data_IF_884158500100
#
_entry.id   IF_884158500100
#
_cell.length_a   1.000
_cell.length_b   1.000
_cell.length_c   1.000
_cell.angle_alpha   90.00
_cell.angle_beta   90.00
_cell.angle_gamma   90.00
#
_symmetry.space_group_name_H-M   'P 1'
#
loop_
_entity.id
_entity.type
_entity.pdbx_description
1 polymer ?
#
# COMPACT_ATOMS: atom_id res chain seq x y z
N UNK A 1 32.48 27.06 -60.13
CA UNK A 1 31.54 26.53 -59.82
C UNK A 1 32.03 25.15 -60.70
N UNK A 2 32.48 24.31 -59.51
CA UNK A 2 32.36 22.93 -59.66
C UNK A 2 31.74 22.14 -58.79
N UNK A 3 30.89 20.89 -59.54
CA UNK A 3 30.08 19.91 -59.30
C UNK A 3 30.46 18.90 -59.02
N UNK A 4 30.40 18.49 -57.12
CA UNK A 4 31.02 16.88 -56.76
C UNK A 4 30.42 15.75 -56.50
N UNK A 5 29.90 15.63 -57.11
CA UNK A 5 28.75 14.49 -56.56
C UNK A 5 29.32 12.79 -56.81
N UNK A 6 29.78 12.93 -55.15
CA UNK A 6 30.36 11.61 -54.90
C UNK A 6 28.99 10.80 -54.83
N UNK A 7 29.36 9.17 -55.49
CA UNK A 7 28.54 8.39 -54.98
C UNK A 7 28.72 7.18 -53.62
N UNK A 8 27.49 7.36 -53.24
CA UNK A 8 27.31 6.35 -51.91
C UNK A 8 27.99 4.77 -52.12
N UNK A 9 28.44 4.32 -51.32
CA UNK A 9 28.89 2.85 -51.64
C UNK A 9 27.65 2.03 -50.95
N UNK A 10 27.22 1.04 -52.30
CA UNK A 10 26.35 -0.52 -52.02
C UNK A 10 27.46 -1.26 -51.20
N UNK A 11 26.07 -1.79 -50.63
CA UNK A 11 26.24 -2.85 -49.33
C UNK A 11 26.50 -3.89 -50.50
N UNK A 12 26.63 -4.91 -50.52
CA UNK A 12 26.65 -6.20 -50.85
C UNK A 12 26.24 -6.83 -49.82
N UNK A 13 25.27 -7.88 -49.83
CA UNK A 13 24.65 -9.27 -48.47
C UNK A 13 25.74 -10.27 -48.83
N UNK A 14 26.37 -10.58 -47.55
CA UNK A 14 27.17 -12.01 -47.59
C UNK A 14 26.28 -13.20 -47.57
N UNK A 15 26.38 -14.12 -48.22
CA UNK A 15 25.29 -15.30 -47.95
C UNK A 15 25.80 -16.33 -47.19
N UNK A 16 24.94 -16.44 -46.22
CA UNK A 16 24.82 -17.59 -45.04
C UNK A 16 25.10 -18.78 -45.17
N UNK A 17 25.73 -19.48 -45.24
CA UNK A 17 26.62 -21.25 -45.47
C UNK A 17 25.38 -21.82 -44.18
N UNK A 18 24.55 -21.97 -44.53
CA UNK A 18 23.50 -23.01 -43.77
C UNK A 18 24.32 -24.43 -44.13
N UNK A 19 24.95 -24.96 -42.45
CA UNK A 19 25.09 -26.14 -42.31
C UNK A 19 24.20 -26.90 -41.67
N UNK A 20 23.66 -27.57 -42.60
CA UNK A 20 22.74 -29.06 -41.26
C UNK A 20 23.33 -30.52 -41.31
N UNK A 21 23.43 -30.18 -39.91
CA UNK A 21 23.85 -31.46 -39.36
C UNK A 21 23.10 -32.22 -38.30
N UNK A 22 22.32 -33.23 -39.32
CA UNK A 22 21.62 -34.03 -38.50
C UNK A 22 22.36 -35.13 -37.56
N UNK A 23 22.00 -34.58 -36.44
CA UNK A 23 22.40 -35.77 -35.10
C UNK A 23 21.54 -36.31 -34.44
N UNK A 24 21.01 -37.17 -34.89
CA UNK A 24 20.30 -38.18 -34.30
C UNK A 24 20.10 -38.59 -32.45
N UNK A 25 19.88 -38.36 -31.67
CA UNK A 25 19.85 -38.17 -30.25
C UNK A 25 18.24 -38.45 -29.81
N UNK A 26 18.45 -39.48 -29.52
CA UNK A 26 17.36 -40.60 -28.88
C UNK A 26 17.69 -39.60 -27.08
N UNK A 27 17.31 -38.62 -26.34
CA UNK A 27 17.12 -38.72 -24.78
C UNK A 27 15.68 -39.03 -24.72
N UNK A 28 15.65 -39.99 -23.40
CA UNK A 28 14.69 -40.22 -22.65
C UNK A 28 14.40 -39.22 -21.89
N UNK A 29 13.33 -38.56 -21.65
CA UNK A 29 12.63 -37.57 -21.13
C UNK A 29 11.84 -38.39 -20.02
N UNK A 30 12.44 -38.81 -19.35
CA UNK A 30 11.61 -39.44 -17.66
C UNK A 30 10.90 -37.96 -17.24
N UNK A 31 9.77 -37.72 -17.15
CA UNK A 31 9.13 -37.21 -16.39
C UNK A 31 8.86 -37.84 -15.23
N UNK A 32 9.70 -37.01 -14.32
CA UNK A 32 9.68 -37.49 -12.81
C UNK A 32 8.53 -36.49 -12.47
N UNK A 33 7.21 -36.90 -12.14
CA UNK A 33 6.05 -36.16 -11.41
C UNK A 33 6.56 -35.96 -9.94
N UNK A 34 7.04 -34.83 -9.50
CA UNK A 34 7.02 -34.34 -8.83
C UNK A 34 5.93 -34.10 -8.01
N UNK A 35 5.06 -34.50 -7.56
CA UNK A 35 4.23 -34.58 -6.30
C UNK A 35 4.47 -33.89 -5.17
N UNK A 36 4.52 -32.36 -5.10
CA UNK A 36 4.20 -31.72 -3.74
C UNK A 36 3.35 -31.57 -3.38
N UNK A 37 3.87 -32.93 -2.13
CA UNK A 37 3.28 -33.54 -1.11
C UNK A 37 3.18 -32.39 -0.23
N UNK A 38 1.46 -31.68 -0.26
CA UNK A 38 0.89 -30.74 0.49
C UNK A 38 0.90 -31.44 2.23
N UNK A 39 2.03 -30.74 2.66
CA UNK A 39 2.47 -31.03 4.20
C UNK A 39 0.93 -30.33 5.05
N UNK A 40 0.21 -30.60 5.40
CA UNK A 40 -0.78 -30.38 6.40
C UNK A 40 -0.14 -30.48 7.94
N UNK A 41 0.05 -28.97 7.90
CA UNK A 41 -0.15 -28.48 9.09
C UNK A 41 -1.00 -28.72 10.39
N UNK A 42 -1.56 -29.86 11.05
CA UNK A 42 -2.43 -29.72 12.09
C UNK A 42 -1.88 -28.84 13.18
N UNK A 43 -2.54 -27.45 13.17
CA UNK A 43 -2.00 -26.88 14.57
C UNK A 43 -2.58 -27.34 15.23
N UNK A 44 -2.65 -28.09 16.80
CA UNK A 44 -2.92 -28.83 17.66
C UNK A 44 -3.91 -27.66 18.07
N UNK A 45 -5.53 -27.45 17.97
CA UNK A 45 -6.14 -26.19 18.94
C UNK A 45 -5.85 -26.07 19.98
N UNK A 46 -5.72 -25.45 20.68
CA UNK A 46 -5.02 -25.51 22.34
C UNK A 46 -6.41 -25.58 23.23
N UNK A 47 -6.87 -26.24 23.70
CA UNK A 47 -7.81 -26.94 24.64
C UNK A 47 -8.79 -25.53 25.06
N UNK A 48 -9.09 -25.02 25.45
CA UNK A 48 -9.92 -23.88 25.67
C UNK A 48 -9.64 -24.32 27.55
N UNK A 49 -8.70 -22.23 27.64
CA UNK A 49 -8.52 -22.41 29.37
C UNK A 49 -9.35 -22.61 30.26
N UNK A 50 -9.19 -24.28 31.04
CA UNK A 50 -10.02 -24.76 31.79
C UNK A 50 -9.37 -23.71 33.46
N UNK A 51 -10.57 -22.86 33.10
CA UNK A 51 -10.65 -22.29 34.50
C UNK A 51 -11.02 -23.01 35.63
N UNK A 52 -9.90 -23.24 35.97
CA UNK A 52 -9.82 -24.78 37.27
C UNK A 52 -9.17 -23.83 38.31
N UNK A 53 -9.79 -22.98 39.10
CA UNK A 53 -8.93 -22.37 40.32
C UNK A 53 -10.57 -21.82 41.21
N UNK A 54 -10.92 -22.19 42.54
CA UNK A 54 -11.62 -21.45 43.29
C UNK A 54 -11.35 -20.15 43.24
N UNK A 55 -11.67 -19.50 43.18
CA UNK A 55 -11.45 -17.71 43.48
C UNK A 55 -11.62 -17.55 44.87
N UNK A 56 -10.11 -16.55 45.26
CA UNK A 56 -10.11 -16.08 46.78
C UNK A 56 -11.54 -15.75 47.38
N UNK A 57 -12.07 -15.85 48.16
CA UNK A 57 -13.41 -15.04 48.76
C UNK A 57 -12.44 -13.85 49.08
N UNK A 58 -13.26 -13.07 49.09
CA UNK A 58 -12.89 -11.61 49.03
C UNK A 58 -13.20 -11.25 50.67
N UNK A 59 -13.11 -10.49 51.04
CA UNK A 59 -13.10 -10.28 52.56
C UNK A 59 -14.50 -9.43 52.33
N UNK A 60 -15.71 -9.50 53.09
CA UNK A 60 -16.72 -8.67 53.24
C UNK A 60 -15.71 -7.13 53.47
N UNK A 61 -16.44 -5.98 52.56
CA UNK A 61 -16.15 -4.49 53.19
C UNK A 61 -17.38 -4.35 54.14
N UNK A 62 -16.64 -3.49 55.33
CA UNK A 62 -16.95 -3.24 56.08
C UNK A 62 -18.39 -1.95 55.83
N UNK A 63 -19.78 -2.39 55.90
CA UNK A 63 -20.80 -1.13 55.93
C UNK A 63 -20.90 0.06 56.53
N UNK A 64 -20.19 0.71 55.95
CA UNK A 64 -20.47 2.63 56.99
C UNK A 64 -21.71 2.64 56.73
N UNK A 65 -21.53 3.43 58.04
CA UNK A 65 -22.74 3.89 58.10
C UNK A 65 -23.16 5.28 57.54
N UNK A 66 -24.19 5.09 57.13
CA UNK A 66 -25.05 6.78 56.76
C UNK A 66 -25.01 7.57 57.39
N UNK A 67 -24.67 7.99 58.25
CA UNK A 67 -24.60 9.37 58.71
C UNK A 67 -25.24 10.56 58.13
N UNK A 68 -26.58 11.33 58.00
CA UNK A 68 -26.97 12.20 57.38
C UNK A 68 -26.50 13.33 57.13
N UNK A 69 -26.32 13.71 56.34
CA UNK A 69 -26.09 14.99 55.96
C UNK A 69 -27.37 16.48 55.22
N UNK A 70 -26.99 17.47 55.39
CA UNK A 70 -28.09 18.61 54.99
C UNK A 70 -28.14 18.76 53.05
N UNK A 71 -28.85 18.38 52.87
CA UNK A 71 -29.05 19.01 51.45
C UNK A 71 -28.53 21.05 51.10
N UNK A 72 -27.98 20.91 49.94
CA UNK A 72 -27.36 22.04 49.73
C UNK A 72 -26.69 22.39 48.43
N UNK A 73 -26.82 22.11 47.21
CA UNK A 73 -26.64 22.86 46.05
C UNK A 73 -27.13 22.68 44.75
N UNK A 74 -27.89 22.92 44.21
CA UNK A 74 -28.13 22.59 42.65
C UNK A 74 -26.98 23.26 41.99
N UNK A 75 -25.91 22.52 40.83
CA UNK A 75 -25.11 23.27 40.10
C UNK A 75 -23.84 22.28 39.77
N UNK A 76 -23.79 20.85 40.12
CA UNK A 76 -22.65 20.23 39.39
C UNK A 76 -23.60 19.55 38.21
N UNK A 77 -23.16 20.08 37.07
CA UNK A 77 -23.79 19.05 35.64
C UNK A 77 -22.58 17.90 36.02
N UNK A 78 -22.73 16.73 35.49
CA UNK A 78 -21.70 16.02 35.90
C UNK A 78 -20.42 16.62 34.60
N UNK A 79 -19.33 16.30 34.90
CA UNK A 79 -18.37 16.84 34.31
C UNK A 79 -18.27 15.76 32.73
N UNK A 80 -19.23 16.09 31.99
CA UNK A 80 -19.43 15.37 31.05
C UNK A 80 -17.87 15.40 30.00
N UNK A 81 -17.11 14.48 29.41
CA UNK A 81 -15.98 14.51 28.70
C UNK A 81 -15.96 15.32 27.78
N UNK A 82 -15.06 16.32 27.43
CA UNK A 82 -15.29 17.26 26.55
C UNK A 82 -15.70 16.54 25.00
N UNK A 83 -16.26 16.94 24.28
CA UNK A 83 -16.32 16.08 22.85
C UNK A 83 -15.44 15.70 22.10
N UNK A 84 -14.94 14.61 21.59
CA UNK A 84 -14.01 14.30 20.97
C UNK A 84 -13.87 15.00 20.00
N UNK A 85 -12.40 15.25 19.82
CA UNK A 85 -11.89 16.89 18.96
C UNK A 85 -12.16 16.04 17.68
N UNK A 86 -12.78 17.13 16.56
CA UNK A 86 -13.23 16.52 15.13
C UNK A 86 -12.05 16.21 14.06
N UNK A 87 -11.84 14.92 13.93
CA UNK A 87 -11.17 13.87 13.57
C UNK A 87 -10.87 13.99 12.18
N UNK A 88 -9.52 14.78 12.47
CA UNK A 88 -9.12 15.47 11.18
C UNK A 88 -8.74 14.45 9.82
N UNK A 89 -9.63 14.76 8.92
CA UNK A 89 -9.92 13.66 8.10
C UNK A 89 -9.06 14.30 6.63
N UNK A 90 -8.69 13.82 5.82
CA UNK A 90 -7.95 14.14 4.77
C UNK A 90 -8.61 13.92 3.10
N UNK A 91 -8.40 15.62 2.61
CA UNK A 91 -10.12 15.77 1.48
C UNK A 91 -8.73 15.87 0.12
N UNK A 92 -9.29 15.49 -0.81
CA UNK A 92 -8.41 15.62 -1.89
C UNK A 92 -9.40 16.31 -3.13
N UNK A 93 -9.05 16.67 -4.47
CA UNK A 93 -9.74 17.09 -5.08
C UNK A 93 -9.17 15.78 -6.42
N UNK A 94 -10.39 15.68 -7.41
CA UNK A 94 -10.27 14.68 -8.38
C UNK A 94 -9.87 14.76 -9.38
N UNK A 95 -9.63 14.79 -10.68
CA UNK A 95 -9.33 15.01 -11.99
C UNK A 95 -10.81 14.86 -12.86
N UNK A 96 -10.98 15.70 -13.63
CA UNK A 96 -12.14 15.10 -14.82
C UNK A 96 -12.17 13.35 -14.95
N UNK A 97 -13.38 13.27 -15.16
CA UNK A 97 -13.57 12.09 -15.10
C UNK A 97 -12.91 10.92 -14.09
N UNK A 98 -12.02 11.04 -13.10
CA UNK A 98 -12.12 10.30 -12.21
C UNK A 98 -13.08 10.31 -11.02
N UNK A 99 -13.61 9.42 -10.47
CA UNK A 99 -14.77 9.11 -9.41
C UNK A 99 -14.37 8.74 -8.00
N UNK A 100 -15.07 8.56 -6.68
CA UNK A 100 -14.82 8.59 -5.52
C UNK A 100 -15.73 7.18 -5.27
N UNK A 101 -15.42 6.25 -4.58
CA UNK A 101 -16.33 5.54 -3.99
C UNK A 101 -16.18 4.92 -2.41
N UNK A 102 -16.98 4.96 -1.75
CA UNK A 102 -16.74 4.70 -0.14
C UNK A 102 -15.62 3.26 0.05
N UNK A 103 -14.79 3.52 0.65
CA UNK A 103 -13.90 1.86 0.81
C UNK A 103 -14.90 0.57 1.22
N UNK A 104 -14.34 -1.00 0.67
CA UNK A 104 -14.78 -1.61 1.33
C UNK A 104 -14.04 -2.21 2.83
N UNK A 105 -14.59 -2.28 4.04
CA UNK A 105 -13.90 -2.07 5.10
C UNK A 105 -13.48 -1.29 5.95
N UNK A 106 -13.15 -1.86 6.97
CA UNK A 106 -12.13 -0.63 8.30
C UNK A 106 -10.79 0.11 7.92
N UNK A 107 -10.49 -0.27 7.41
CA UNK A 107 -9.27 0.00 6.73
C UNK A 107 -9.10 0.99 5.55
N UNK A 108 -9.64 0.53 4.49
CA UNK A 108 -9.76 1.53 2.73
C UNK A 108 -11.14 1.92 3.21
N UNK A 109 -10.20 3.23 2.92
CA UNK A 109 -11.44 4.86 3.36
C UNK A 109 -11.83 4.77 2.01
N UNK A 110 -11.46 4.83 1.35
CA UNK A 110 -12.12 5.53 -0.14
C UNK A 110 -11.17 4.77 -1.21
N UNK A 111 -12.00 3.80 -2.37
CA UNK A 111 -11.52 3.47 -3.84
C UNK A 111 -11.50 4.93 -4.78
N UNK A 112 -11.00 4.85 -5.79
CA UNK A 112 -10.63 5.93 -6.91
C UNK A 112 -10.78 5.30 -8.30
N UNK A 113 -12.03 5.29 -8.90
CA UNK A 113 -12.22 4.96 -10.32
C UNK A 113 -11.65 5.91 -11.22
N UNK A 114 -10.57 5.48 -12.16
CA UNK A 114 -10.10 6.42 -12.98
C UNK A 114 -11.04 5.95 -14.60
N UNK A 115 -10.74 7.03 -15.26
CA UNK A 115 -11.17 6.96 -16.81
C UNK A 115 -10.36 6.39 -17.46
N UNK A 116 -9.66 5.35 -17.48
CA UNK A 116 -8.48 4.99 -18.16
C UNK A 116 -8.88 3.36 -18.29
N UNK A 117 -8.27 2.68 -19.20
CA UNK A 117 -9.01 1.41 -19.24
C UNK A 117 -7.36 0.33 -19.16
N UNK A 118 -8.15 -0.65 -18.96
CA UNK A 118 -6.73 -1.77 -18.48
C UNK A 118 -6.67 -1.93 -16.60
N UNK A 119 -6.16 -2.29 -16.36
CA UNK A 119 -5.57 -3.32 -14.78
C UNK A 119 -5.24 -2.20 -14.28
N UNK A 120 -5.58 -1.47 -13.29
CA UNK A 120 -5.53 -0.55 -12.42
C UNK A 120 -6.44 0.22 -11.15
N UNK A 121 -6.00 0.11 -10.10
CA UNK A 121 -6.55 0.34 -9.02
C UNK A 121 -5.95 1.27 -8.49
N UNK A 122 -6.61 2.79 -7.63
CA UNK A 122 -6.31 3.39 -6.92
C UNK A 122 -7.10 3.93 -5.70
N UNK A 123 -6.31 3.78 -4.32
CA UNK A 123 -6.92 3.49 -3.01
C UNK A 123 -6.51 4.54 -1.94
N UNK A 124 -7.03 4.83 -1.64
CA UNK A 124 -6.85 5.21 0.40
C UNK A 124 -7.30 4.46 1.67
N UNK A 125 -6.22 4.22 2.02
CA UNK A 125 -6.13 3.56 3.35
C UNK A 125 -5.53 4.44 4.38
N UNK A 126 -6.09 4.30 5.54
CA UNK A 126 -5.92 4.92 7.06
C UNK A 126 -5.51 4.06 8.03
N UNK A 127 -4.61 4.05 8.81
CA UNK A 127 -4.17 3.37 10.11
C UNK A 127 -3.84 4.44 10.89
N UNK A 128 -4.23 3.73 12.47
CA UNK A 128 -3.81 4.83 13.33
C UNK A 128 -2.13 4.53 13.64
N UNK A 129 -1.78 5.84 14.17
CA UNK A 129 -0.39 5.53 14.43
C UNK A 129 0.46 5.57 13.16
N UNK A 130 2.03 5.61 13.75
CA UNK A 130 2.98 5.48 12.10
C UNK A 130 2.79 4.37 11.62
N UNK A 131 1.88 3.56 11.66
CA UNK A 131 1.51 2.01 10.95
C UNK A 131 3.09 1.22 10.67
N UNK A 132 3.53 1.49 11.54
CA UNK A 132 4.83 0.55 11.11
C UNK A 132 6.37 1.49 10.07
N UNK A 133 6.27 2.28 10.59
CA UNK A 133 7.09 3.23 9.92
C UNK A 133 7.15 3.57 8.25
N UNK A 134 7.85 4.46 7.95
CA UNK A 134 7.63 4.47 6.22
C UNK A 134 8.48 3.28 5.44
N UNK A 135 9.74 3.09 5.97
CA UNK A 135 10.76 1.84 4.86
C UNK A 135 9.88 0.83 5.00
N UNK A 136 9.11 0.61 6.39
CA UNK A 136 8.73 -1.25 6.02
C UNK A 136 7.33 -1.18 5.67
N UNK A 137 6.23 0.25 5.04
CA UNK A 137 5.56 -0.17 4.65
C UNK A 137 5.84 0.33 2.61
N UNK A 138 6.88 1.06 2.58
CA UNK A 138 7.70 0.97 1.12
C UNK A 138 8.02 -0.57 0.93
N UNK A 139 8.81 -0.69 1.72
CA UNK A 139 9.35 -2.57 1.59
C UNK A 139 8.13 -3.75 0.92
N UNK A 140 7.06 -3.70 1.65
CA UNK A 140 6.00 -4.22 1.73
C UNK A 140 5.37 -3.87 0.49
N UNK A 141 5.16 -2.69 0.02
CA UNK A 141 5.17 -2.21 -1.25
C UNK A 141 5.56 -2.79 -2.62
N UNK A 142 6.89 -2.57 -2.49
CA UNK A 142 7.61 -3.08 -3.49
C UNK A 142 7.65 -5.06 -3.09
N UNK A 143 7.62 -5.24 -2.22
CA UNK A 143 7.29 -6.86 -2.33
C UNK A 143 6.04 -7.22 -3.19
N UNK A 144 5.26 -6.81 -2.87
CA UNK A 144 3.54 -6.77 -4.07
C UNK A 144 3.62 -6.93 -5.32
N UNK A 145 4.50 -6.01 -5.63
CA UNK A 145 5.21 -6.38 -7.14
C UNK A 145 6.84 -6.99 -7.77
N UNK A 146 7.00 -7.40 -6.49
CA UNK A 146 8.29 -8.15 -6.75
C UNK A 146 9.36 -8.02 -7.06
N UNK A 147 9.57 -6.47 -6.13
CA UNK A 147 10.80 -6.13 -6.28
C UNK A 147 11.69 -6.18 -4.74
N UNK A 148 12.74 -6.29 -4.68
CA UNK A 148 13.63 -6.08 -3.29
C UNK A 148 13.47 -4.88 -2.20
N UNK A 149 13.62 -5.31 -1.53
CA UNK A 149 13.72 -4.07 -0.46
C UNK A 149 14.68 -3.17 -0.36
N UNK A 150 14.26 -1.93 0.20
CA UNK A 150 15.36 -0.69 0.00
C UNK A 150 15.93 -0.96 1.73
N UNK A 151 16.86 -0.42 1.88
CA UNK A 151 17.75 0.02 2.94
C UNK A 151 17.47 1.61 3.09
N UNK A 152 17.70 2.16 4.47
CA UNK A 152 17.17 3.67 4.61
C UNK A 152 17.81 4.76 3.68
N UNK A 153 18.86 4.41 3.00
CA UNK A 153 19.68 4.89 1.76
C UNK A 153 19.24 5.17 0.65
N UNK A 154 18.91 3.79 -0.05
CA UNK A 154 17.60 3.31 -0.92
C UNK A 154 16.63 4.05 -0.63
N UNK A 155 15.45 3.75 0.24
CA UNK A 155 14.69 5.07 0.97
C UNK A 155 14.67 6.10 0.58
N UNK A 156 15.64 6.88 0.67
CA UNK A 156 16.17 8.45 1.22
C UNK A 156 16.10 8.58 -0.32
N UNK A 157 17.07 7.94 -1.60
CA UNK A 157 17.03 8.58 -3.10
C UNK A 157 15.30 8.00 -4.00
N UNK A 158 15.00 7.23 -3.29
CA UNK A 158 13.78 6.66 -3.95
C UNK A 158 12.47 7.82 -3.52
N UNK A 159 12.35 8.62 -2.39
CA UNK A 159 11.42 9.59 -2.15
C UNK A 159 11.37 11.13 -2.78
N UNK A 160 10.30 10.88 -3.30
CA UNK A 160 10.18 12.46 -3.81
C UNK A 160 8.92 13.45 -2.76
N UNK A 161 9.60 14.56 -2.06
CA UNK A 161 8.26 14.87 -1.39
C UNK A 161 7.45 16.18 -2.30
N UNK A 162 6.20 15.95 -2.10
CA UNK A 162 5.45 17.19 -2.20
C UNK A 162 4.75 17.80 -1.13
N UNK A 163 4.86 18.91 -1.38
CA UNK A 163 4.47 20.22 -0.18
C UNK A 163 3.07 20.25 -0.54
N UNK A 164 2.16 19.50 0.82
CA UNK A 164 0.39 19.69 0.15
C UNK A 164 0.25 20.87 1.64
N UNK A 165 -1.54 20.86 1.38
CA UNK A 165 -1.73 21.43 2.52
C UNK A 165 -1.79 20.87 3.94
N UNK A 166 -2.15 19.85 3.87
CA UNK A 166 -2.18 18.68 4.56
C UNK A 166 -0.61 18.66 5.34
N UNK A 167 0.36 18.98 4.71
CA UNK A 167 1.72 18.42 5.02
C UNK A 167 2.69 18.17 4.26
N UNK A 168 3.59 17.91 3.97
CA UNK A 168 4.85 17.19 3.36
C UNK A 168 4.20 15.26 2.77
N UNK A 169 3.79 15.44 1.76
CA UNK A 169 3.47 13.31 1.50
C UNK A 169 4.97 13.20 1.07
N UNK A 170 5.17 11.94 0.92
CA UNK A 170 6.10 11.22 0.68
C UNK A 170 5.59 10.06 -0.19
N UNK A 171 6.02 10.73 -2.11
CA UNK A 171 5.59 9.84 -2.95
C UNK A 171 6.51 8.58 -3.09
N UNK A 172 6.54 7.87 -3.86
CA UNK A 172 7.08 6.87 -4.41
C UNK A 172 6.57 5.98 -5.44
N UNK A 173 7.79 5.83 -6.82
CA UNK A 173 7.19 5.26 -8.27
C UNK A 173 7.97 3.63 -8.42
N UNK A 174 7.24 2.97 -8.60
CA UNK A 174 8.06 1.76 -8.64
C UNK A 174 7.30 1.08 -9.67
N UNK A 175 8.23 0.27 -10.74
CA UNK A 175 8.01 -0.59 -11.64
C UNK A 175 8.55 -1.82 -11.78
N UNK A 176 8.28 -2.82 -11.43
CA UNK A 176 8.48 -4.07 -11.74
C UNK A 176 9.42 -4.73 -12.73
N UNK A 177 10.12 -5.60 -12.70
CA UNK A 177 11.25 -6.03 -13.50
C UNK A 177 10.20 -7.53 -14.35
N UNK A 178 10.60 -7.86 -15.68
CA UNK A 178 10.68 -9.21 -16.09
C UNK A 178 9.56 -8.60 -17.83
N UNK A 179 8.56 -9.28 -17.96
CA UNK A 179 8.46 -9.00 -19.40
C UNK A 179 6.45 -8.20 -19.38
N UNK A 180 6.21 -9.02 -17.82
CA UNK A 180 4.55 -8.44 -17.47
C UNK A 180 5.07 -7.28 -16.43
N UNK A 181 4.90 -6.35 -16.45
CA UNK A 181 5.28 -5.13 -15.97
C UNK A 181 4.11 -4.30 -15.17
N UNK A 182 4.27 -4.73 -14.05
CA UNK A 182 3.26 -4.11 -12.58
C UNK A 182 4.00 -2.69 -12.01
N UNK A 183 3.04 -1.67 -11.98
CA UNK A 183 3.99 -0.71 -11.36
C UNK A 183 2.72 -0.09 -10.64
N UNK A 184 3.31 0.81 -9.22
CA UNK A 184 3.04 1.41 -8.17
C UNK A 184 3.66 2.98 -7.86
N UNK A 185 2.42 3.60 -7.84
CA UNK A 185 2.68 5.26 -6.87
C UNK A 185 1.62 5.29 -5.85
N UNK A 186 2.67 5.43 -4.96
CA UNK A 186 2.42 5.48 -4.02
C UNK A 186 2.53 6.61 -2.68
N UNK A 187 1.61 7.68 -1.77
CA UNK A 187 1.85 8.21 -1.27
C UNK A 187 1.87 8.14 0.00
N UNK A 188 2.71 8.29 1.22
CA UNK A 188 2.70 8.60 2.42
C UNK A 188 2.51 9.60 3.32
N UNK A 189 1.68 9.96 4.15
CA UNK A 189 1.55 10.82 4.74
C UNK A 189 1.20 10.62 6.23
N UNK A 190 1.85 11.05 7.49
CA UNK A 190 1.23 11.07 8.93
C UNK A 190 0.97 12.31 9.18
N UNK A 191 -0.17 12.45 9.32
CA UNK A 191 -0.93 13.54 9.99
C UNK A 191 -1.11 13.88 11.70
N UNK A 192 -1.13 15.26 12.11
CA UNK A 192 -1.21 15.42 13.15
C UNK A 192 -2.04 14.96 14.38
N UNK A 193 -3.36 14.12 14.12
CA UNK A 193 -4.51 13.58 14.63
C UNK A 193 -3.85 12.40 14.63
N UNK A 194 -2.45 11.99 14.56
CA UNK A 194 -1.78 10.46 14.94
C UNK A 194 -1.98 9.65 14.21
N UNK A 195 -2.62 9.71 12.48
CA UNK A 195 -2.61 8.48 11.29
C UNK A 195 -1.92 8.63 10.81
N UNK A 196 -1.72 7.80 9.96
CA UNK A 196 -0.99 7.95 8.66
C UNK A 196 -2.25 7.49 7.31
N UNK A 197 -1.97 7.87 6.00
CA UNK A 197 -2.86 7.90 5.48
C UNK A 197 -1.65 7.47 4.13
N UNK A 198 -2.41 6.27 3.31
CA UNK A 198 -1.69 5.40 2.37
C UNK A 198 -2.65 5.90 0.67
N UNK A 199 -2.03 6.51 0.05
CA UNK A 199 -2.84 6.54 -1.37
C UNK A 199 -2.27 6.27 -2.36
N UNK A 200 -2.64 5.03 -2.78
CA UNK A 200 -1.87 4.36 -3.91
C UNK A 200 -2.45 3.75 -5.27
N UNK A 201 -1.90 4.28 -6.27
CA UNK A 201 -2.09 3.66 -7.58
C UNK A 201 -1.19 2.79 -8.24
N UNK A 202 -1.76 1.18 -8.58
CA UNK A 202 -0.90 0.42 -8.68
C UNK A 202 -1.95 -0.22 -9.91
N UNK A 203 -1.44 -1.39 -10.82
CA UNK A 203 -1.42 -2.22 -11.68
C UNK A 203 -0.54 -2.70 -12.87
N UNK A 204 -1.40 -2.63 -14.04
CA UNK A 204 -0.26 -3.09 -15.04
C UNK A 204 0.59 -1.94 -15.50
N UNK A 205 1.94 -1.67 -15.40
CA UNK A 205 2.89 -0.72 -15.92
C UNK A 205 2.07 0.66 -17.15
N UNK A 206 1.44 0.33 -18.16
CA UNK A 206 1.39 1.09 -18.81
C UNK A 206 -0.21 1.62 -18.80
N UNK A 207 -1.06 1.37 -18.17
CA UNK A 207 -2.54 1.92 -17.43
C UNK A 207 -1.94 2.70 -16.18
N UNK A 208 -1.32 2.36 -15.52
CA UNK A 208 -0.93 3.32 -14.42
C UNK A 208 0.36 4.22 -14.92
N UNK A 209 1.03 4.31 -16.36
CA UNK A 209 1.94 5.64 -16.55
C UNK A 209 1.21 6.31 -17.08
N UNK A 210 0.00 5.85 -17.55
CA UNK A 210 -1.58 6.90 -18.30
C UNK A 210 -2.02 7.67 -17.07
N UNK A 211 -2.50 7.16 -15.84
CA UNK A 211 -2.98 7.53 -14.83
C UNK A 211 -2.17 8.19 -14.10
N UNK A 212 -0.69 8.27 -14.00
CA UNK A 212 0.18 8.75 -13.23
C UNK A 212 0.00 10.66 -13.29
N UNK A 213 0.04 11.02 -13.97
CA UNK A 213 -0.61 12.65 -13.78
C UNK A 213 -1.46 12.90 -13.28
N UNK A 214 -2.85 12.62 -13.46
CA UNK A 214 -3.98 12.84 -12.82
C UNK A 214 -3.34 12.41 -11.70
N UNK A 215 -2.97 11.08 -10.78
CA UNK A 215 -2.92 10.75 -9.66
C UNK A 215 -2.14 11.32 -8.86
N UNK A 216 -0.94 12.18 -8.86
CA UNK A 216 0.31 12.90 -9.18
C UNK A 216 -0.66 14.44 -8.72
N UNK A 217 -1.57 14.70 -9.30
CA UNK A 217 -3.05 16.00 -9.34
C UNK A 217 -3.38 15.70 -7.71
N UNK A 218 -4.08 14.21 -8.20
CA UNK A 218 -4.87 14.37 -6.17
C UNK A 218 -3.89 14.41 -4.86
N UNK A 219 -2.40 13.55 -5.27
CA UNK A 219 -1.71 13.54 -4.19
C UNK A 219 -1.69 15.18 -3.80
N UNK A 220 -0.92 15.99 -4.82
CA UNK A 220 -1.02 17.80 -4.52
C UNK A 220 -1.91 18.33 -3.87
N UNK A 221 -3.23 18.16 -4.12
CA UNK A 221 -4.49 18.81 -3.75
C UNK A 221 -4.87 18.57 -1.84
N UNK A 222 -3.66 17.24 -1.93
CA UNK A 222 -4.09 16.74 -0.48
C UNK A 222 -4.48 17.75 1.03
N UNK A 223 -5.25 18.03 1.50
CA UNK A 223 -5.38 18.60 2.75
C UNK A 223 -6.30 18.66 3.66
N UNK A 224 -6.39 18.52 5.39
CA UNK A 224 -6.96 18.80 6.05
C UNK A 224 -7.97 19.10 6.61
N UNK A 225 -9.37 18.32 6.92
CA UNK A 225 -10.36 19.38 7.12
C UNK A 225 -10.67 19.77 8.10
#
# INVERSE_FOLDING_TARGET
MPNLSAPLPRFRPTPLKTSLLIGSGLLSLALGCRSDEVSHFRVPKEAPFAQSGPRPAMPPMPMGERTGEPAGAPGATPDMPPPPAPRASLKWSLPRGWSEQPGGGTMRFATFKAPFEGKLEATVVVLPGQAGGELANVNRWRGQIGLPGYDEAGLAKARTVLRTKAGALNVYDFTSEGQVKSRMVAGYISTPDGKTWFLKLTGDAAPVAKAKSDFMSILGSVRLD
#
